data_IF_887993835643
#
_entry.id   IF_887993835643
#
_cell.length_a   1.000
_cell.length_b   1.000
_cell.length_c   1.000
_cell.angle_alpha   90.00
_cell.angle_beta   90.00
_cell.angle_gamma   90.00
#
_symmetry.space_group_name_H-M   'P 1'
#
loop_
_entity.id
_entity.type
_entity.pdbx_description
1 polymer ?
#
# COMPACT_ATOMS: atom_id res chain seq x y z
N UNK A 1 -60.50 61.21 47.62
CA UNK A 1 -59.44 60.71 48.17
C UNK A 1 -58.87 59.53 47.53
N UNK A 2 -57.69 60.03 46.88
CA UNK A 2 -57.35 58.67 46.08
C UNK A 2 -55.91 58.29 46.52
N UNK A 3 -56.21 57.16 46.91
CA UNK A 3 -54.90 56.66 47.57
C UNK A 3 -53.73 56.03 46.36
N UNK A 4 -52.86 56.12 45.88
CA UNK A 4 -51.71 55.87 45.19
C UNK A 4 -50.80 54.39 45.63
N UNK A 5 -50.86 53.75 45.07
CA UNK A 5 -50.01 52.44 45.56
C UNK A 5 -48.47 52.71 44.98
N UNK A 6 -47.56 52.90 45.18
CA UNK A 6 -46.14 52.56 45.03
C UNK A 6 -45.73 51.13 44.97
N UNK A 7 -46.10 50.46 43.52
CA UNK A 7 -45.07 49.07 43.44
C UNK A 7 -43.79 49.45 43.31
N UNK A 8 -43.05 48.93 44.24
CA UNK A 8 -41.80 49.09 43.90
C UNK A 8 -41.44 47.39 43.45
N UNK A 9 -40.40 47.86 41.86
CA UNK A 9 -40.30 46.57 41.21
C UNK A 9 -39.09 46.03 41.77
N UNK A 10 -38.64 45.59 42.55
CA UNK A 10 -36.98 44.75 43.09
C UNK A 10 -36.54 44.08 41.66
N UNK A 11 -35.91 45.12 40.72
CA UNK A 11 -34.89 44.10 39.71
C UNK A 11 -33.48 43.43 40.26
N UNK A 12 -34.21 42.13 40.20
CA UNK A 12 -32.96 41.25 40.77
C UNK A 12 -31.90 41.06 39.41
N UNK A 13 -30.71 42.11 39.31
CA UNK A 13 -29.71 41.71 38.54
C UNK A 13 -29.37 40.62 38.62
N UNK A 14 -29.66 38.85 38.28
CA UNK A 14 -28.90 37.93 38.51
C UNK A 14 -27.20 38.34 37.27
N UNK A 15 -26.26 39.00 38.32
CA UNK A 15 -24.32 39.24 37.28
C UNK A 15 -24.46 37.61 37.46
N UNK A 16 -25.02 36.61 36.25
CA UNK A 16 -24.21 35.84 35.96
C UNK A 16 -22.78 35.91 35.67
N UNK A 17 -22.10 35.46 36.70
CA UNK A 17 -20.91 34.90 36.52
C UNK A 17 -20.04 34.05 35.64
N UNK A 18 -20.37 34.47 34.20
CA UNK A 18 -19.42 33.30 33.05
C UNK A 18 -17.65 33.14 34.10
N UNK A 19 -18.01 31.98 34.81
CA UNK A 19 -16.17 31.44 34.84
C UNK A 19 -16.42 31.13 33.14
N UNK A 20 -15.12 32.16 33.01
CA UNK A 20 -14.10 32.16 32.46
C UNK A 20 -13.01 31.00 33.22
N UNK A 21 -13.46 29.91 32.33
CA UNK A 21 -12.43 29.01 32.92
C UNK A 21 -11.25 29.57 31.77
N UNK A 22 -10.00 30.03 32.85
CA UNK A 22 -8.98 30.30 32.23
C UNK A 22 -8.45 29.18 31.46
N UNK A 23 -8.19 29.09 30.24
CA UNK A 23 -6.94 28.15 29.69
C UNK A 23 -5.72 28.56 29.61
N UNK A 24 -5.84 27.43 30.83
CA UNK A 24 -3.68 27.94 31.48
C UNK A 24 -3.24 27.92 30.20
N UNK A 25 -2.56 28.61 28.97
CA UNK A 25 -1.77 28.40 28.40
C UNK A 25 -0.51 27.46 28.75
N UNK A 26 -0.36 26.21 27.65
CA UNK A 26 0.46 25.51 28.15
C UNK A 26 1.88 26.30 28.31
N UNK A 27 2.54 25.73 28.93
CA UNK A 27 4.10 26.18 29.36
C UNK A 27 4.61 25.45 28.15
N UNK A 28 6.31 26.52 27.91
CA UNK A 28 6.76 26.12 26.51
C UNK A 28 7.26 24.73 26.74
N UNK A 29 7.38 24.61 27.72
CA UNK A 29 7.91 23.01 28.37
C UNK A 29 7.26 21.57 27.97
N UNK A 30 5.74 22.10 28.44
CA UNK A 30 4.91 20.61 28.00
C UNK A 30 4.75 20.74 26.15
N UNK A 31 4.46 22.21 25.57
CA UNK A 31 4.64 22.25 24.09
C UNK A 31 5.84 21.13 23.60
N UNK A 32 6.96 21.25 24.35
CA UNK A 32 8.25 20.85 24.12
C UNK A 32 8.56 19.30 24.75
N UNK A 33 7.73 19.29 25.75
CA UNK A 33 7.19 17.52 25.68
C UNK A 33 6.65 16.65 25.25
N UNK A 34 5.43 17.38 24.46
CA UNK A 34 4.53 16.84 23.99
C UNK A 34 5.18 16.55 22.59
N UNK A 35 6.22 17.51 22.12
CA UNK A 35 6.76 17.67 20.79
C UNK A 35 8.26 16.32 20.54
N UNK A 36 8.69 16.57 21.55
CA UNK A 36 9.50 15.14 22.26
C UNK A 36 8.96 13.95 21.97
N UNK A 37 8.01 13.72 22.37
CA UNK A 37 7.17 12.64 22.82
C UNK A 37 6.72 12.13 21.36
N UNK A 38 6.21 12.76 20.55
CA UNK A 38 5.82 12.30 19.32
C UNK A 38 7.12 11.86 18.70
N UNK A 39 8.19 12.64 18.15
CA UNK A 39 8.80 12.14 17.71
C UNK A 39 9.75 10.88 18.25
N UNK A 40 10.12 11.00 19.41
CA UNK A 40 10.64 9.38 20.26
C UNK A 40 9.59 8.11 19.76
N UNK A 41 8.21 8.41 19.80
CA UNK A 41 7.11 7.49 19.82
C UNK A 41 6.84 6.77 18.74
N UNK A 42 6.33 7.46 17.94
CA UNK A 42 7.23 7.58 16.11
C UNK A 42 7.82 6.73 15.86
N UNK A 43 9.02 7.16 15.88
CA UNK A 43 10.71 7.12 15.30
C UNK A 43 10.43 5.22 16.16
N UNK A 44 10.00 5.39 17.42
CA UNK A 44 10.51 3.67 18.08
C UNK A 44 9.19 2.86 17.06
N UNK A 45 7.72 3.35 16.99
CA UNK A 45 6.63 2.67 16.20
C UNK A 45 7.07 1.96 14.88
N UNK A 46 8.30 3.46 14.08
CA UNK A 46 8.34 3.19 13.10
C UNK A 46 9.52 1.90 12.45
N UNK A 47 10.34 1.95 13.53
CA UNK A 47 11.11 1.14 13.63
C UNK A 47 10.52 -0.31 13.74
N UNK A 48 9.74 -0.40 14.63
CA UNK A 48 9.35 -1.97 15.02
C UNK A 48 8.08 -2.61 14.05
N UNK A 49 7.73 -1.52 13.53
CA UNK A 49 6.68 -2.19 11.92
C UNK A 49 7.51 -2.19 11.30
N UNK A 50 8.25 -1.47 10.45
CA UNK A 50 9.38 -1.88 9.55
C UNK A 50 10.06 -3.35 9.65
N UNK A 51 10.43 -3.17 11.16
CA UNK A 51 11.22 -4.65 11.49
C UNK A 51 9.84 -5.76 11.34
N UNK A 52 8.65 -5.74 12.08
CA UNK A 52 7.98 -6.81 12.06
C UNK A 52 6.96 -7.66 10.36
N UNK A 53 7.36 -5.92 9.66
CA UNK A 53 6.89 -6.54 8.36
C UNK A 53 7.76 -7.32 7.20
N UNK A 54 9.02 -6.91 7.67
CA UNK A 54 10.33 -7.83 6.90
C UNK A 54 10.16 -8.62 7.48
N UNK A 55 10.12 -9.02 9.00
CA UNK A 55 10.51 -10.89 9.57
C UNK A 55 9.27 -11.41 8.68
N UNK A 56 7.98 -10.99 8.76
CA UNK A 56 7.12 -11.73 8.21
C UNK A 56 7.30 -11.64 6.28
N UNK A 57 7.79 -11.08 5.78
CA UNK A 57 8.36 -10.89 4.18
C UNK A 57 9.36 -11.55 3.65
N UNK A 58 10.45 -12.01 4.87
CA UNK A 58 11.21 -12.76 4.75
C UNK A 58 11.09 -14.37 4.71
N UNK A 59 10.01 -14.32 5.73
CA UNK A 59 9.97 -15.77 6.47
C UNK A 59 9.08 -16.34 5.02
N UNK A 60 8.16 -15.49 4.44
CA UNK A 60 7.02 -15.97 3.20
C UNK A 60 8.04 -15.84 1.83
N UNK A 61 9.18 -15.13 1.45
CA UNK A 61 10.35 -14.86 0.96
C UNK A 61 11.39 -16.41 0.22
N UNK A 62 11.84 -16.62 1.93
CA UNK A 62 12.63 -17.86 1.74
C UNK A 62 11.76 -19.41 1.73
N UNK A 63 10.42 -19.09 1.87
CA UNK A 63 9.81 -20.42 1.13
C UNK A 63 9.30 -20.39 0.14
N UNK A 64 9.72 -19.49 -0.68
CA UNK A 64 9.26 -19.32 -1.98
C UNK A 64 10.37 -19.69 -2.91
N UNK A 65 11.53 -19.12 -2.26
CA UNK A 65 12.93 -18.84 -2.49
C UNK A 65 13.63 -20.69 -2.76
N UNK A 66 12.99 -21.02 -1.84
CA UNK A 66 13.12 -22.85 -1.81
C UNK A 66 12.32 -23.47 -2.56
N UNK A 67 11.02 -23.02 -2.64
CA UNK A 67 10.67 -23.67 -3.81
C UNK A 67 11.13 -23.63 -5.45
N UNK A 68 11.13 -22.25 -5.79
CA UNK A 68 12.03 -21.89 -7.10
C UNK A 68 13.02 -22.78 -6.91
N UNK A 69 14.11 -22.76 -6.06
CA UNK A 69 14.62 -23.43 -6.10
C UNK A 69 15.37 -24.92 -6.11
N UNK A 70 13.75 -25.57 -6.26
CA UNK A 70 13.95 -27.14 -6.35
C UNK A 70 13.89 -28.23 -5.14
N UNK A 71 14.49 -26.95 -3.90
CA UNK A 71 13.85 -27.85 -2.45
C UNK A 71 13.03 -28.74 -2.07
N UNK A 72 11.82 -28.05 -2.19
CA UNK A 72 10.85 -29.14 -1.88
C UNK A 72 9.92 -30.02 -3.19
N UNK A 73 11.02 -29.84 -4.55
CA UNK A 73 9.82 -30.54 -5.70
C UNK A 73 10.89 -29.87 -6.89
N UNK A 74 10.18 -30.13 -7.89
CA UNK A 74 10.91 -29.80 -9.38
C UNK A 74 9.41 -28.99 -9.29
N UNK A 75 10.03 -27.69 -10.10
CA UNK A 75 9.01 -26.52 -10.66
C UNK A 75 7.77 -27.08 -11.28
N UNK A 76 6.52 -26.78 -11.04
CA UNK A 76 5.01 -26.97 -12.04
C UNK A 76 5.50 -26.82 -13.05
N UNK A 77 5.88 -25.52 -13.63
CA UNK A 77 6.02 -25.29 -15.44
C UNK A 77 6.23 -26.47 -16.49
N UNK A 78 6.88 -27.39 -15.65
CA UNK A 78 7.38 -29.07 -16.79
C UNK A 78 7.21 -29.82 -16.00
N UNK A 79 6.05 -30.33 -15.19
CA UNK A 79 6.02 -31.48 -14.08
C UNK A 79 4.63 -31.53 -13.87
N UNK A 80 4.21 -32.87 -13.93
CA UNK A 80 3.50 -33.25 -12.56
C UNK A 80 3.52 -33.27 -11.52
N UNK A 81 2.31 -32.85 -10.66
CA UNK A 81 2.53 -33.05 -9.34
C UNK A 81 3.35 -34.46 -8.85
N UNK A 82 3.59 -34.49 -7.61
CA UNK A 82 4.07 -33.43 -6.75
C UNK A 82 5.64 -32.58 -7.34
N UNK A 83 5.01 -31.14 -7.72
CA UNK A 83 5.76 -30.08 -7.77
C UNK A 83 5.46 -29.03 -6.84
N UNK A 84 6.86 -28.42 -7.13
CA UNK A 84 6.46 -27.00 -6.34
C UNK A 84 6.24 -25.75 -7.07
N UNK A 85 4.97 -24.97 -6.87
CA UNK A 85 4.30 -23.35 -7.31
C UNK A 85 4.20 -22.34 -6.45
N UNK A 86 5.54 -21.66 -6.73
CA UNK A 86 6.05 -20.64 -5.73
C UNK A 86 4.67 -19.71 -5.50
N UNK A 87 3.62 -19.43 -6.82
CA UNK A 87 2.32 -19.17 -6.39
C UNK A 87 1.26 -20.10 -6.02
N UNK A 88 1.01 -20.93 -5.53
CA UNK A 88 0.45 -22.28 -5.39
C UNK A 88 0.63 -23.21 -4.48
N UNK A 89 0.67 -22.62 -2.82
CA UNK A 89 0.68 -23.27 -1.53
C UNK A 89 0.60 -24.60 -1.57
N UNK A 90 -0.49 -24.74 -2.47
CA UNK A 90 -1.27 -26.31 -2.21
C UNK A 90 -0.18 -27.06 -3.10
N UNK A 91 0.51 -26.59 -3.95
CA UNK A 91 0.83 -27.52 -5.00
C UNK A 91 1.88 -28.40 -4.37
N UNK A 92 2.43 -28.72 -3.58
CA UNK A 92 3.58 -29.49 -2.50
C UNK A 92 2.77 -29.10 -1.24
N UNK A 93 3.44 -30.72 -0.77
CA UNK A 93 2.92 -30.51 1.27
C UNK A 93 3.98 -29.58 2.02
N UNK A 94 5.35 -29.84 1.64
CA UNK A 94 6.56 -29.18 2.42
C UNK A 94 6.74 -28.20 2.12
N UNK A 95 6.18 -27.14 0.98
CA UNK A 95 5.93 -25.85 0.62
C UNK A 95 4.65 -25.47 1.80
N UNK A 96 3.78 -26.05 1.34
CA UNK A 96 2.67 -25.59 2.14
C UNK A 96 2.92 -25.77 3.99
N UNK A 97 3.50 -26.72 4.19
CA UNK A 97 3.85 -26.53 5.54
C UNK A 97 5.23 -25.75 6.17
N UNK A 98 6.30 -25.42 5.46
CA UNK A 98 6.51 -24.06 5.26
C UNK A 98 6.05 -23.17 5.82
N UNK A 99 5.07 -22.68 4.56
CA UNK A 99 4.18 -21.33 4.45
C UNK A 99 3.39 -21.31 5.71
N UNK A 100 3.29 -22.53 6.04
CA UNK A 100 2.37 -22.44 7.46
C UNK A 100 3.11 -21.47 8.90
N UNK A 101 4.37 -21.97 8.69
CA UNK A 101 5.64 -21.50 9.53
C UNK A 101 5.55 -19.64 9.41
N UNK A 102 5.97 -19.65 7.94
CA UNK A 102 5.46 -18.25 7.77
C UNK A 102 4.37 -17.41 8.17
N UNK A 103 3.29 -18.43 8.11
CA UNK A 103 1.61 -17.56 8.45
C UNK A 103 2.37 -17.54 10.13
N UNK A 104 2.69 -18.11 10.91
CA UNK A 104 2.83 -18.19 12.33
C UNK A 104 3.41 -16.81 12.92
N UNK A 105 4.40 -16.86 11.74
CA UNK A 105 5.77 -15.38 12.13
C UNK A 105 4.73 -14.36 11.85
N UNK A 106 4.41 -13.93 10.91
CA UNK A 106 3.19 -13.17 9.98
C UNK A 106 2.30 -12.69 11.44
N UNK A 107 1.62 -13.78 12.06
CA UNK A 107 0.53 -13.08 12.93
C UNK A 107 1.64 -12.94 14.14
N UNK A 108 2.62 -13.70 14.82
CA UNK A 108 3.06 -12.99 16.11
C UNK A 108 3.44 -11.82 15.95
N UNK A 109 4.03 -11.26 14.34
CA UNK A 109 4.63 -10.03 13.95
C UNK A 109 3.27 -8.73 14.29
N UNK A 110 2.16 -9.40 13.44
CA UNK A 110 1.30 -8.46 13.93
C UNK A 110 0.72 -8.32 15.31
N UNK A 111 0.66 -9.31 15.52
CA UNK A 111 0.64 -9.13 17.60
C UNK A 111 1.31 -8.23 18.13
N UNK A 112 2.73 -8.08 17.41
CA UNK A 112 3.40 -6.94 18.52
C UNK A 112 3.10 -5.79 18.10
N UNK A 113 2.87 -5.38 16.86
CA UNK A 113 2.65 -4.50 16.11
C UNK A 113 1.36 -3.59 16.77
N UNK A 114 0.82 -4.03 16.97
CA UNK A 114 -0.99 -3.57 17.66
C UNK A 114 -0.60 -3.65 18.97
N UNK A 115 0.61 -4.12 20.11
CA UNK A 115 1.43 -3.90 21.22
C UNK A 115 1.57 -2.28 20.96
N UNK A 116 2.89 -2.37 20.01
CA UNK A 116 3.21 -1.28 20.15
C UNK A 116 2.53 0.01 19.48
N UNK A 117 1.15 -0.15 19.03
CA UNK A 117 0.74 1.08 18.23
C UNK A 117 0.01 1.45 19.85
N UNK A 118 -0.43 0.90 20.94
CA UNK A 118 -1.23 0.74 21.88
C UNK A 118 -0.30 1.86 23.14
N UNK A 119 0.91 1.27 22.87
CA UNK A 119 2.16 1.41 23.86
C UNK A 119 2.34 3.07 23.03
N UNK A 120 2.50 3.36 21.95
CA UNK A 120 2.78 5.02 21.24
C UNK A 120 1.27 5.51 21.99
N UNK A 121 0.09 5.02 21.29
CA UNK A 121 -1.10 6.20 21.61
C UNK A 121 -1.10 6.48 23.11
N UNK A 122 -0.95 5.17 24.32
CA UNK A 122 -0.65 6.08 25.55
C UNK A 122 0.28 6.46 26.18
N UNK A 123 1.35 6.45 25.52
CA UNK A 123 2.61 7.73 25.82
C UNK A 123 2.73 9.09 25.53
N UNK A 124 1.95 9.55 24.22
CA UNK A 124 1.67 10.72 23.53
C UNK A 124 0.87 10.85 24.62
N UNK A 125 -0.08 10.48 24.43
CA UNK A 125 -1.33 10.74 25.34
C UNK A 125 -1.07 11.72 26.76
N UNK A 126 -0.54 10.66 27.43
CA UNK A 126 -0.23 11.28 28.64
C UNK A 126 0.27 12.26 28.26
N UNK A 127 1.74 12.54 27.67
CA UNK A 127 2.42 13.76 27.40
C UNK A 127 1.83 14.88 26.62
N UNK A 128 0.67 14.80 26.04
CA UNK A 128 0.17 16.06 25.46
C UNK A 128 -0.96 16.34 25.98
N UNK A 129 -2.15 15.26 26.65
CA UNK A 129 -3.11 15.36 27.18
C UNK A 129 -3.54 17.11 27.80
N UNK A 130 -2.49 17.96 28.39
CA UNK A 130 -3.05 19.11 28.83
C UNK A 130 -2.58 20.63 27.56
N UNK A 131 -2.47 19.90 26.33
CA UNK A 131 -2.68 21.07 25.26
C UNK A 131 -4.07 21.10 24.81
N UNK A 132 -4.08 22.16 24.53
CA UNK A 132 -5.50 22.69 23.97
C UNK A 132 -5.10 22.68 22.20
N UNK A 133 -6.17 22.69 21.49
CA UNK A 133 -6.15 22.15 20.02
C UNK A 133 -5.67 23.30 18.98
N UNK A 134 -5.64 24.66 19.90
CA UNK A 134 -4.93 25.67 19.38
C UNK A 134 -3.41 25.31 19.67
N UNK A 135 -2.74 24.97 20.24
CA UNK A 135 -1.44 24.68 20.77
C UNK A 135 -0.96 23.54 20.22
N UNK A 136 -1.90 22.26 19.71
CA UNK A 136 -1.35 21.14 19.24
C UNK A 136 -1.41 21.41 17.62
N UNK A 137 -2.28 22.18 17.02
CA UNK A 137 -2.56 22.52 15.52
C UNK A 137 -1.94 23.69 15.07
N UNK A 138 -2.07 24.79 16.02
CA UNK A 138 -1.62 26.26 15.68
C UNK A 138 -0.29 26.27 14.89
N UNK A 139 -0.43 27.37 14.23
CA UNK A 139 0.79 28.06 13.08
C UNK A 139 2.10 27.65 14.28
N UNK A 140 3.54 27.58 13.92
CA UNK A 140 4.50 26.99 14.22
C UNK A 140 5.13 28.30 15.66
N UNK A 141 4.83 29.24 15.19
CA UNK A 141 5.24 30.14 16.17
C UNK A 141 4.37 29.76 18.05
N UNK A 142 3.34 29.35 17.82
CA UNK A 142 2.17 29.25 18.59
C UNK A 142 2.16 27.72 19.02
N UNK A 143 2.17 26.87 18.28
CA UNK A 143 1.90 25.71 18.41
C UNK A 143 2.66 24.99 18.18
N UNK A 144 2.58 23.15 17.98
CA UNK A 144 3.14 22.63 17.27
C UNK A 144 3.27 22.14 15.51
N UNK A 145 2.22 23.15 15.22
CA UNK A 145 2.43 23.35 13.69
C UNK A 145 1.58 21.59 12.59
N UNK A 146 1.09 20.72 13.87
CA UNK A 146 -0.05 19.80 13.02
C UNK A 146 -1.16 20.22 12.23
N UNK A 147 -1.64 21.39 12.57
CA UNK A 147 -2.72 22.01 10.91
C UNK A 147 -2.05 21.53 9.86
N UNK A 148 -0.32 21.31 9.26
CA UNK A 148 -0.12 20.99 8.03
C UNK A 148 -0.31 19.81 7.20
N UNK A 149 -1.07 18.62 8.62
CA UNK A 149 -1.22 17.50 8.09
C UNK A 149 -2.79 17.26 8.24
N UNK A 150 -3.62 18.61 8.45
CA UNK A 150 -4.96 18.56 8.29
C UNK A 150 -5.16 17.85 6.79
N UNK A 151 -4.66 18.49 5.47
CA UNK A 151 -5.06 17.81 4.29
C UNK A 151 -4.89 16.59 3.45
N UNK A 152 -4.29 15.47 4.49
CA UNK A 152 -3.28 14.47 4.57
C UNK A 152 -4.53 13.65 5.73
N UNK A 153 -4.81 13.95 6.74
CA UNK A 153 -5.88 13.39 7.50
C UNK A 153 -7.36 13.10 6.56
N UNK A 154 -7.34 14.61 6.22
CA UNK A 154 -8.47 14.64 5.76
C UNK A 154 -8.99 13.80 4.57
N UNK A 155 -8.09 14.05 3.59
CA UNK A 155 -8.37 12.80 2.63
C UNK A 155 -8.71 11.21 3.08
N UNK A 156 -8.04 11.06 4.01
CA UNK A 156 -8.10 9.45 4.84
C UNK A 156 -9.60 9.86 5.28
N UNK A 157 -10.33 10.68 6.17
CA UNK A 157 -11.11 10.54 6.93
C UNK A 157 -12.13 12.11 6.93
N UNK A 158 -12.82 12.26 5.92
CA UNK A 158 -13.74 13.26 5.22
C UNK A 158 -14.11 14.31 6.92
N UNK A 159 -13.81 13.48 7.78
CA UNK A 159 -14.76 14.71 9.39
C UNK A 159 -13.38 14.45 10.19
N UNK A 160 -12.11 14.06 9.76
CA UNK A 160 -11.50 14.88 10.48
C UNK A 160 -11.23 16.32 11.35
N UNK A 161 -10.86 16.57 12.66
CA UNK A 161 -10.75 17.52 13.20
C UNK A 161 -9.63 17.78 13.82
N UNK A 162 -8.62 19.09 13.61
CA UNK A 162 -7.70 19.22 15.16
C UNK A 162 -7.73 18.31 16.29
N UNK A 163 -7.64 17.49 16.99
CA UNK A 163 -8.12 17.34 18.32
C UNK A 163 -6.70 16.27 18.16
N UNK A 164 -6.03 16.05 19.70
CA UNK A 164 -5.14 15.13 19.85
C UNK A 164 -5.64 13.65 19.46
N UNK A 165 -6.65 13.15 19.85
CA UNK A 165 -7.37 12.07 19.24
C UNK A 165 -7.02 11.58 18.05
N UNK A 166 -7.34 12.26 17.26
CA UNK A 166 -7.82 12.78 15.53
C UNK A 166 -6.45 12.47 15.25
N UNK A 167 -5.53 13.81 15.91
CA UNK A 167 -3.91 13.69 15.46
C UNK A 167 -3.60 12.18 15.67
N UNK A 168 -3.31 11.63 16.89
CA UNK A 168 -2.97 10.27 16.78
C UNK A 168 -3.66 9.19 16.21
N UNK A 169 -4.93 9.27 15.75
CA UNK A 169 -4.97 8.00 15.11
C UNK A 169 -4.62 8.69 13.55
N UNK A 170 -4.60 10.13 12.69
CA UNK A 170 -4.16 10.20 11.59
C UNK A 170 -2.79 9.73 11.73
N UNK A 171 -1.75 10.43 12.47
CA UNK A 171 -0.79 10.00 12.69
C UNK A 171 -0.39 9.16 12.71
N UNK A 172 -0.72 8.27 13.84
CA UNK A 172 -0.34 7.45 13.96
C UNK A 172 -1.22 5.89 13.66
N UNK A 173 -2.39 5.76 13.20
CA UNK A 173 -3.32 5.07 12.18
C UNK A 173 -2.59 5.34 10.93
N UNK A 174 -3.24 6.00 9.59
CA UNK A 174 -3.65 5.18 8.36
C UNK A 174 -2.23 6.00 7.73
N UNK A 175 -2.22 7.13 7.97
CA UNK A 175 -0.79 8.00 7.51
C UNK A 175 0.21 7.57 7.52
N UNK A 176 0.72 7.19 8.56
CA UNK A 176 2.17 6.49 9.51
C UNK A 176 1.95 5.32 8.85
N UNK A 177 0.76 4.53 8.72
CA UNK A 177 0.86 3.34 8.29
C UNK A 177 1.30 2.86 7.12
N UNK A 178 0.48 4.19 5.94
CA UNK A 178 0.76 3.83 4.67
C UNK A 178 2.08 4.09 4.42
N UNK A 179 2.85 4.65 5.00
CA UNK A 179 4.18 5.79 4.89
C UNK A 179 5.16 4.28 4.95
N UNK A 180 4.51 3.84 6.47
CA UNK A 180 5.79 3.02 6.84
C UNK A 180 5.57 1.72 5.94
N UNK A 181 4.48 1.20 5.43
CA UNK A 181 4.43 0.20 4.67
C UNK A 181 4.84 0.82 2.92
N UNK A 182 5.16 1.84 2.53
CA UNK A 182 5.83 1.99 1.47
C UNK A 182 7.08 1.99 1.55
N UNK A 183 8.16 2.09 2.92
CA UNK A 183 9.40 2.08 3.31
C UNK A 183 9.59 0.51 3.28
N UNK A 184 8.62 -0.53 3.42
CA UNK A 184 9.24 -1.84 3.57
C UNK A 184 9.00 -2.07 2.25
N UNK A 185 8.40 -1.88 1.76
CA UNK A 185 8.54 -2.12 -0.16
C UNK A 185 9.35 -1.47 -0.51
N UNK A 186 10.28 -0.67 -0.25
CA UNK A 186 11.61 -0.16 -0.65
C UNK A 186 12.58 -1.26 -0.21
N UNK A 187 12.38 -1.68 1.34
CA UNK A 187 13.57 -2.34 1.81
C UNK A 187 13.03 -3.99 1.21
N UNK A 188 12.02 -4.55 1.01
CA UNK A 188 11.95 -5.41 0.31
C UNK A 188 11.18 -5.66 -1.27
N UNK A 189 11.46 -5.09 -2.15
CA UNK A 189 10.55 -4.76 -3.22
C UNK A 189 9.51 -5.96 -3.36
N UNK A 190 9.37 -6.80 -3.21
CA UNK A 190 8.41 -8.16 -3.41
C UNK A 190 7.64 -8.53 -1.86
N UNK A 191 7.66 -7.62 -0.86
CA UNK A 191 7.10 -8.00 0.34
C UNK A 191 5.34 -8.00 -0.01
N UNK A 192 5.02 -7.14 -0.23
CA UNK A 192 3.80 -7.16 -0.67
C UNK A 192 3.30 -8.59 -1.91
N UNK A 193 3.70 -8.92 -2.94
CA UNK A 193 3.79 -9.59 -3.59
C UNK A 193 3.49 -11.08 -2.71
N UNK A 194 4.28 -11.21 -2.02
CA UNK A 194 4.86 -12.44 -1.10
C UNK A 194 4.01 -12.69 0.00
N UNK A 195 3.37 -11.77 0.84
CA UNK A 195 2.68 -11.64 1.74
C UNK A 195 0.92 -11.66 0.84
N UNK A 196 0.74 -11.79 -0.12
CA UNK A 196 -0.48 -11.42 -0.98
C UNK A 196 -0.44 -12.98 -1.47
N UNK A 197 0.52 -13.58 -2.13
CA UNK A 197 0.60 -14.67 -2.59
C UNK A 197 0.20 -15.67 -1.32
N UNK A 198 1.00 -15.50 -0.37
CA UNK A 198 1.04 -16.67 0.64
C UNK A 198 -0.43 -16.84 1.91
N UNK A 199 -1.30 -15.89 1.25
CA UNK A 199 -3.03 -15.33 1.44
C UNK A 199 -2.88 -14.79 2.93
N UNK A 200 -1.76 -13.98 3.39
CA UNK A 200 -1.57 -13.33 4.52
C UNK A 200 -1.85 -11.88 4.84
N UNK A 201 -2.57 -11.34 3.43
CA UNK A 201 -2.71 -9.75 3.70
C UNK A 201 -3.41 -9.58 4.25
N UNK A 202 -3.91 -10.44 5.51
CA UNK A 202 -5.02 -10.18 6.60
C UNK A 202 -4.08 -9.48 7.56
N UNK A 203 -3.36 -9.23 7.54
CA UNK A 203 -2.34 -9.30 8.66
C UNK A 203 -1.70 -7.70 8.76
N UNK A 204 -1.54 -7.43 6.96
CA UNK A 204 -1.28 -6.09 6.76
C UNK A 204 -2.08 -5.69 5.93
N UNK A 205 -3.30 -5.30 5.90
CA UNK A 205 -4.50 -4.78 5.35
C UNK A 205 -4.13 -3.24 4.47
N UNK A 206 -2.58 -2.72 5.18
CA UNK A 206 -2.56 -1.37 4.26
C UNK A 206 -1.30 -1.92 2.65
N UNK A 207 -0.78 -3.21 3.24
CA UNK A 207 0.05 -3.08 1.95
C UNK A 207 -0.68 -3.08 0.87
N UNK A 208 -0.08 -2.73 -0.67
CA UNK A 208 -0.54 -2.67 -1.48
C UNK A 208 -0.62 -4.21 -1.95
N UNK A 209 -1.73 -5.08 -2.29
CA UNK A 209 -1.95 -6.50 -3.04
C UNK A 209 -1.54 -6.42 -4.25
N UNK A 210 -0.76 -7.34 -4.45
CA UNK A 210 0.00 -7.57 -5.28
C UNK A 210 -1.53 -8.86 -6.22
N UNK A 211 -1.50 -8.34 -7.49
CA UNK A 211 -2.43 -9.12 -8.16
C UNK A 211 -1.74 -9.51 -9.50
N UNK A 212 -1.82 -11.34 -9.76
CA UNK A 212 -1.23 -11.81 -10.69
C UNK A 212 -1.95 -12.57 -11.87
N UNK A 213 -1.80 -12.72 -13.03
CA UNK A 213 -2.45 -13.22 -14.03
C UNK A 213 -1.07 -13.69 -15.04
N UNK A 214 -1.75 -15.11 -15.25
CA UNK A 214 -0.60 -15.66 -16.35
C UNK A 214 -1.46 -15.98 -17.79
N UNK A 215 -0.68 -15.25 -18.71
CA UNK A 215 -1.27 -15.77 -20.30
C UNK A 215 0.09 -15.82 -21.10
N UNK A 216 -0.71 -16.46 -22.46
CA UNK A 216 -0.40 -17.01 -23.79
C UNK A 216 -0.32 -16.04 -24.17
N UNK A 217 0.72 -15.12 -25.04
CA UNK A 217 0.61 -14.49 -25.77
C UNK A 217 1.10 -14.45 -27.61
N UNK A 218 0.42 -14.57 -28.66
CA UNK A 218 1.02 -14.94 -29.71
C UNK A 218 1.70 -13.88 -30.33
N UNK A 219 2.66 -14.16 -31.61
CA UNK A 219 3.41 -13.15 -32.12
C UNK A 219 2.56 -12.21 -32.58
N UNK A 220 2.57 -11.27 -32.43
CA UNK A 220 2.36 -9.58 -33.07
C UNK A 220 0.64 -9.65 -32.88
N UNK A 221 0.69 -10.38 -31.28
CA UNK A 221 -1.11 -10.08 -30.40
C UNK A 221 -0.78 -9.03 -29.53
N UNK A 222 -1.77 -8.72 -28.96
CA UNK A 222 -2.01 -8.06 -27.48
C UNK A 222 -3.07 -8.51 -26.67
N UNK A 223 -2.77 -8.75 -25.61
CA UNK A 223 -3.66 -9.00 -24.44
C UNK A 223 -3.93 -7.42 -24.16
N UNK A 224 -5.44 -6.88 -24.03
CA UNK A 224 -5.81 -5.93 -23.04
C UNK A 224 -6.53 -6.03 -21.57
N UNK A 225 -5.82 -5.62 -20.61
CA UNK A 225 -6.40 -5.74 -19.00
C UNK A 225 -7.09 -4.62 -18.66
N UNK A 226 -8.31 -5.01 -18.42
CA UNK A 226 -8.83 -3.38 -17.36
C UNK A 226 -8.66 -3.71 -15.76
N UNK A 227 -8.13 -2.61 -15.56
CA UNK A 227 -7.19 -2.13 -14.44
C UNK A 227 -8.58 -1.17 -13.27
N UNK A 228 -9.06 -1.58 -12.07
CA UNK A 228 -9.30 -0.31 -11.33
C UNK A 228 -8.82 0.35 -10.66
N UNK A 229 -8.62 1.61 -10.88
CA UNK A 229 -7.75 2.11 -9.63
C UNK A 229 -8.19 3.39 -8.97
N UNK A 230 -8.09 4.14 -8.06
CA UNK A 230 -8.57 5.13 -7.18
C UNK A 230 -7.64 6.05 -7.38
N UNK A 231 -8.14 7.75 -7.58
CA UNK A 231 -7.20 8.74 -7.84
C UNK A 231 -6.33 8.73 -6.66
N UNK A 232 -4.66 9.19 -7.02
CA UNK A 232 -3.78 8.86 -5.93
C UNK A 232 -3.42 7.25 -5.19
N UNK A 233 -3.79 6.26 -6.03
CA UNK A 233 -3.27 5.24 -6.36
C UNK A 233 -1.81 4.80 -6.47
N UNK A 234 -0.72 4.38 -5.92
CA UNK A 234 0.68 4.44 -6.65
C UNK A 234 0.52 2.91 -7.08
N UNK A 235 0.10 2.51 -8.50
CA UNK A 235 0.57 1.78 -9.27
C UNK A 235 1.46 1.36 -9.43
N UNK A 236 1.94 0.17 -9.59
CA UNK A 236 3.20 -0.61 -9.80
C UNK A 236 2.46 -2.25 -11.08
N UNK A 237 2.64 -1.80 -12.26
CA UNK A 237 2.61 -2.97 -13.25
C UNK A 237 4.07 -3.16 -13.81
N UNK A 238 3.96 -4.71 -13.85
CA UNK A 238 5.00 -5.48 -14.60
C UNK A 238 4.55 -6.72 -15.37
N UNK A 239 5.18 -6.84 -15.97
CA UNK A 239 5.37 -8.25 -17.28
C UNK A 239 6.66 -8.51 -16.87
N UNK A 240 6.16 -10.39 -16.90
CA UNK A 240 7.47 -10.88 -16.69
C UNK A 240 6.90 -12.16 -17.60
N UNK A 241 8.44 -12.52 -18.36
CA UNK A 241 7.97 -13.74 -19.36
C UNK A 241 8.39 -15.00 -18.10
N UNK A 242 7.56 -15.94 -18.99
CA UNK A 242 7.94 -17.24 -18.30
C UNK A 242 8.21 -18.39 -19.25
N UNK A 243 9.14 -19.36 -18.95
CA UNK A 243 9.30 -20.64 -19.09
C UNK A 243 8.49 -21.42 -20.66
N UNK A 244 8.41 -20.73 -21.80
CA UNK A 244 7.35 -21.73 -22.77
C UNK A 244 8.16 -22.52 -23.38
N UNK A 245 9.62 -22.99 -23.59
CA UNK A 245 10.36 -24.33 -23.97
C UNK A 245 10.80 -25.07 -22.83
N UNK A 246 10.38 -25.05 -21.54
CA UNK A 246 10.77 -26.11 -20.61
C UNK A 246 12.40 -26.15 -20.64
N UNK A 247 13.08 -25.02 -21.29
CA UNK A 247 14.55 -24.98 -21.28
C UNK A 247 15.33 -23.90 -20.34
N UNK A 248 13.95 -23.23 -19.82
CA UNK A 248 14.32 -22.23 -19.06
C UNK A 248 14.89 -20.84 -19.45
N UNK A 249 14.26 -20.62 -21.00
CA UNK A 249 14.00 -19.38 -21.73
C UNK A 249 12.74 -19.20 -22.05
N UNK A 250 12.65 -17.74 -22.64
CA UNK A 250 11.58 -17.35 -23.24
C UNK A 250 11.65 -16.64 -24.44
N UNK A 251 10.62 -17.27 -25.67
CA UNK A 251 10.72 -16.44 -26.79
C UNK A 251 9.78 -15.22 -26.89
N UNK A 252 8.80 -14.89 -25.90
CA UNK A 252 8.57 -13.79 -25.97
C UNK A 252 9.68 -12.39 -25.27
N UNK A 253 9.40 -11.40 -26.63
CA UNK A 253 9.48 -10.01 -26.50
C UNK A 253 8.29 -9.13 -25.79
N UNK A 254 8.10 -8.95 -24.23
CA UNK A 254 6.96 -8.02 -24.12
C UNK A 254 6.61 -6.86 -24.37
N UNK A 255 5.89 -5.94 -25.12
CA UNK A 255 6.15 -4.47 -24.88
C UNK A 255 4.32 -4.33 -24.25
N UNK A 256 4.64 -2.77 -23.53
CA UNK A 256 3.49 -2.52 -22.60
C UNK A 256 3.49 -1.43 -22.54
N UNK A 257 2.12 -1.19 -22.77
CA UNK A 257 1.22 0.45 -23.00
C UNK A 257 0.16 0.33 -21.71
N UNK A 258 0.19 1.39 -21.00
CA UNK A 258 -0.69 2.07 -20.24
C UNK A 258 -1.58 3.04 -20.82
N UNK A 259 -3.16 2.55 -21.32
CA UNK A 259 -3.95 3.47 -21.36
C UNK A 259 -5.16 4.12 -20.32
N UNK A 260 -5.73 5.28 -21.11
CA UNK A 260 -6.77 5.84 -19.90
C UNK A 260 -7.90 4.89 -20.62
N UNK A 261 -8.75 5.71 -19.61
CA UNK A 261 -10.54 4.82 -19.88
C UNK A 261 -10.85 4.71 -21.46
N UNK A 262 -10.77 6.09 -21.97
CA UNK A 262 -10.97 5.93 -23.46
C UNK A 262 -10.20 4.69 -24.40
N UNK A 263 -9.13 4.16 -23.48
CA UNK A 263 -8.38 2.69 -24.70
C UNK A 263 -7.61 3.29 -25.72
N UNK A 264 -7.84 5.03 -25.79
CA UNK A 264 -6.88 5.38 -26.68
C UNK A 264 -5.83 6.39 -25.94
N UNK A 265 -6.00 7.16 -25.14
CA UNK A 265 -4.89 8.25 -24.80
C UNK A 265 -4.18 7.50 -23.71
N UNK A 266 -2.28 7.03 -24.33
CA UNK A 266 -1.32 6.87 -23.68
C UNK A 266 -1.31 7.32 -22.89
N UNK A 267 -1.08 7.10 -21.32
CA UNK A 267 -1.08 7.52 -20.58
C UNK A 267 0.52 7.22 -19.96
N UNK A 268 1.31 6.10 -20.69
CA UNK A 268 2.64 5.52 -20.14
C UNK A 268 3.23 4.99 -21.23
N UNK A 269 4.00 5.52 -22.04
CA UNK A 269 4.78 4.76 -23.03
C UNK A 269 6.49 5.26 -22.36
N UNK A 270 7.00 5.83 -22.41
CA UNK A 270 7.73 6.64 -22.49
C UNK A 270 8.71 6.66 -20.97
N UNK A 271 7.79 6.08 -19.96
CA UNK A 271 7.95 5.96 -18.35
C UNK A 271 8.01 4.56 -17.75
N UNK A 272 7.85 3.32 -18.96
CA UNK A 272 8.09 2.16 -18.91
C UNK A 272 9.56 1.60 -19.04
N UNK A 273 9.68 1.26 -17.82
CA UNK A 273 11.34 0.92 -17.78
C UNK A 273 11.63 -0.39 -17.95
N UNK A 274 12.67 -0.84 -18.38
CA UNK A 274 12.74 -2.11 -18.73
C UNK A 274 13.67 -2.99 -17.78
N UNK A 275 13.49 -3.82 -17.38
CA UNK A 275 14.23 -5.04 -16.02
C UNK A 275 14.42 -6.35 -16.60
N UNK A 276 15.58 -6.66 -15.72
CA UNK A 276 15.70 -7.98 -16.00
C UNK A 276 14.13 -9.09 -16.03
N UNK A 277 14.29 -9.96 -16.84
CA UNK A 277 13.06 -10.55 -17.06
C UNK A 277 13.34 -12.29 -15.83
N UNK A 278 12.26 -12.62 -15.29
CA UNK A 278 12.42 -13.79 -14.48
C UNK A 278 13.17 -15.06 -15.18
N UNK A 279 13.10 -15.48 -16.26
CA UNK A 279 13.16 -16.43 -17.40
C UNK A 279 14.31 -15.43 -18.18
N UNK A 280 15.44 -15.58 -18.60
CA UNK A 280 16.23 -15.02 -19.85
C UNK A 280 15.31 -14.87 -21.23
N UNK A 281 15.49 -14.00 -21.85
CA UNK A 281 14.56 -14.12 -23.06
C UNK A 281 15.74 -14.35 -24.00
N UNK A 282 15.00 -14.52 -24.99
CA UNK A 282 15.77 -15.27 -26.21
C UNK A 282 16.32 -14.33 -27.11
N UNK A 283 15.27 -13.08 -27.31
CA UNK A 283 15.51 -12.06 -27.73
C UNK A 283 16.53 -10.58 -27.06
N UNK A 284 17.09 -10.95 -25.86
CA UNK A 284 17.73 -9.64 -25.49
C UNK A 284 17.00 -9.20 -24.67
N UNK A 285 15.68 -9.04 -25.07
CA UNK A 285 14.32 -7.83 -24.25
C UNK A 285 14.44 -7.69 -23.14
N UNK A 286 14.46 -6.18 -22.48
CA UNK A 286 13.79 -6.81 -21.03
C UNK A 286 12.49 -6.67 -20.87
N UNK A 287 12.11 -7.02 -19.21
CA UNK A 287 10.61 -7.19 -19.30
C UNK A 287 10.14 -5.95 -18.95
N UNK A 288 8.96 -5.10 -19.66
CA UNK A 288 8.15 -4.08 -19.10
C UNK A 288 8.27 -3.56 -17.92
N UNK A 289 8.38 -2.52 -16.99
CA UNK A 289 7.47 -2.06 -15.41
C UNK A 289 7.19 -0.69 -15.47
N UNK A 290 6.05 -0.50 -14.85
CA UNK A 290 5.62 1.49 -15.05
C UNK A 290 5.36 1.31 -12.97
N UNK A 291 5.59 2.47 -12.25
CA UNK A 291 4.58 2.52 -11.72
C UNK A 291 4.92 4.29 -11.73
N UNK A 292 3.04 4.79 -10.99
CA UNK A 292 2.42 5.31 -11.66
C UNK A 292 1.93 5.96 -10.43
N UNK A 293 1.60 6.75 -10.09
CA UNK A 293 0.49 7.56 -9.49
C UNK A 293 -1.31 7.80 -10.29
N UNK A 294 -2.31 7.25 -9.62
CA UNK A 294 -3.39 7.26 -10.88
C UNK A 294 -4.08 8.81 -10.30
N UNK A 295 -4.31 9.31 -11.59
CA UNK A 295 -5.19 10.52 -11.23
C UNK A 295 -6.32 10.74 -11.16
N UNK A 296 -6.95 9.64 -11.76
CA UNK A 296 -8.36 9.84 -11.50
C UNK A 296 -9.17 8.27 -10.41
N UNK A 297 -10.21 8.15 -9.99
CA UNK A 297 -10.66 7.13 -9.31
C UNK A 297 -11.34 6.52 -10.62
N UNK A 298 -10.82 5.55 -11.93
CA UNK A 298 -11.62 4.84 -12.82
C UNK A 298 -10.81 3.55 -13.36
N UNK A 299 -11.70 2.94 -14.67
CA UNK A 299 -10.59 1.85 -15.04
C UNK A 299 -9.35 2.68 -16.05
N UNK A 300 -8.31 1.56 -15.97
CA UNK A 300 -7.16 1.95 -16.44
C UNK A 300 -6.98 0.39 -17.71
N UNK A 301 -6.14 0.71 -18.46
CA UNK A 301 -6.46 -0.71 -19.40
C UNK A 301 -4.79 -0.57 -19.53
N UNK A 302 -3.90 -1.59 -19.75
CA UNK A 302 -2.92 -2.31 -19.47
C UNK A 302 -2.90 -3.50 -20.86
N UNK A 303 -2.48 -3.13 -22.21
CA UNK A 303 -2.37 -3.59 -23.44
C UNK A 303 -0.46 -4.33 -22.98
N UNK A 304 -0.53 -5.38 -23.34
CA UNK A 304 0.89 -6.61 -23.22
C UNK A 304 1.19 -6.91 -24.84
N UNK A 305 2.21 -6.64 -25.04
CA UNK A 305 2.27 -6.99 -26.72
C UNK A 305 3.12 -7.96 -27.13
N UNK A 306 3.45 -9.03 -27.63
CA UNK A 306 4.44 -9.55 -28.24
C UNK A 306 4.44 -8.55 -29.29
N UNK A 307 5.80 -8.27 -29.55
CA UNK A 307 7.09 -7.18 -30.21
C UNK A 307 7.16 -8.21 -31.48
N UNK A 308 6.74 -7.99 -33.01
CA UNK A 308 6.92 -8.98 -33.76
C UNK A 308 8.09 -8.43 -33.91
N UNK A 309 9.29 -9.43 -34.31
CA UNK A 309 10.96 -9.53 -34.93
C UNK A 309 11.04 -10.93 -35.09
N UNK A 310 12.74 -11.22 -35.82
CA UNK A 310 12.39 -12.42 -36.45
C UNK A 310 13.54 -13.36 -35.29
N UNK A 311 13.51 -12.84 -33.90
CA UNK A 311 14.35 -13.43 -32.76
C UNK A 311 12.95 -14.28 -32.15
N UNK A 312 11.86 -13.87 -32.11
CA UNK A 312 10.83 -13.59 -31.03
C UNK A 312 9.38 -14.27 -31.64
N UNK A 313 8.67 -15.21 -30.98
CA UNK A 313 7.47 -15.84 -31.98
C UNK A 313 6.45 -15.70 -30.70
N UNK A 314 6.58 -14.89 -29.98
CA UNK A 314 5.47 -14.79 -28.89
C UNK A 314 5.89 -15.91 -27.82
N UNK A 315 4.96 -16.01 -26.83
CA UNK A 315 4.96 -17.01 -25.84
C UNK A 315 4.36 -16.44 -24.07
N UNK A 316 4.81 -17.11 -23.54
CA UNK A 316 3.93 -17.22 -21.76
C UNK A 316 4.52 -16.00 -20.75
N UNK A 317 3.90 -15.05 -20.28
CA UNK A 317 3.88 -13.78 -19.30
C UNK A 317 3.11 -14.08 -18.10
N UNK A 318 3.47 -13.17 -16.99
CA UNK A 318 2.64 -13.18 -16.27
C UNK A 318 2.61 -11.65 -15.85
N UNK A 319 1.92 -10.88 -15.94
CA UNK A 319 1.46 -9.40 -15.76
C UNK A 319 1.02 -9.61 -13.90
N UNK A 320 1.67 -9.00 -13.37
CA UNK A 320 1.57 -8.37 -12.09
C UNK A 320 0.73 -6.83 -11.92
N UNK A 321 0.17 -6.96 -11.02
CA UNK A 321 -0.55 -5.12 -10.77
C UNK A 321 -0.25 -5.46 -9.37
N UNK A 322 0.61 -4.25 -8.90
CA UNK A 322 0.66 -3.57 -7.15
C UNK A 322 -0.27 -2.28 -7.14
N UNK A 323 -1.33 -2.37 -6.18
CA UNK A 323 -2.06 -1.29 -6.22
C UNK A 323 -2.84 -1.25 -4.37
N UNK A 324 -2.41 -0.11 -4.05
CA UNK A 324 -3.27 -0.15 -2.54
C UNK A 324 -4.37 -0.61 -2.50
N UNK A 325 -5.54 -0.42 -3.51
CA UNK A 325 -6.77 -0.47 -3.84
C UNK A 325 -7.24 -1.94 -4.20
N UNK A 326 -5.63 -2.77 -4.30
CA UNK A 326 -6.22 -4.19 -4.67
C UNK A 326 -6.52 -4.70 -5.64
N UNK A 327 -6.50 -3.48 -6.87
CA UNK A 327 -7.30 -3.62 -8.31
C UNK A 327 -6.40 -4.99 -8.96
N UNK A 328 -7.93 -5.90 -9.06
CA UNK A 328 -7.30 -6.93 -10.21
C UNK A 328 -7.63 -6.55 -11.09
N UNK A 329 -6.71 -7.39 -12.16
CA UNK A 329 -6.52 -7.14 -13.65
C UNK A 329 -7.58 -8.11 -14.27
N UNK A 330 -8.63 -7.85 -15.21
CA UNK A 330 -9.52 -8.30 -15.66
C UNK A 330 -9.70 -8.13 -17.20
N UNK A 331 -9.08 -9.50 -17.96
CA UNK A 331 -8.67 -9.70 -19.48
C UNK A 331 -9.87 -9.28 -19.95
N UNK A 332 -10.33 -8.00 -20.97
CA UNK A 332 -11.04 -7.44 -21.48
C UNK A 332 -10.75 -8.14 -23.27
N UNK A 333 -9.99 -8.05 -23.61
CA UNK A 333 -9.53 -8.97 -25.09
C UNK A 333 -8.53 -9.38 -25.03
N UNK A 334 -8.18 -10.34 -26.05
CA UNK A 334 -7.37 -11.60 -25.84
C UNK A 334 -6.90 -12.01 -27.33
N UNK A 335 -5.56 -11.61 -27.41
CA UNK A 335 -5.14 -11.92 -28.89
C UNK A 335 -5.92 -11.14 -29.87
N UNK A 336 -5.66 -10.18 -29.56
CA UNK A 336 -6.08 -8.95 -30.41
C UNK A 336 -4.80 -8.19 -31.21
N UNK A 337 -5.13 -7.51 -32.54
CA UNK A 337 -4.16 -7.33 -33.88
C UNK A 337 -3.40 -5.93 -32.48
N UNK A 338 -1.87 -6.66 -32.61
CA UNK A 338 -1.19 -5.43 -31.78
C UNK A 338 -1.28 -4.46 -32.95
N UNK A 339 -1.30 -4.41 -34.08
CA UNK A 339 -0.83 -3.10 -34.64
C UNK A 339 -2.02 -1.90 -35.03
N UNK A 340 -3.22 -2.07 -34.33
CA UNK A 340 -4.66 -1.33 -33.94
C UNK A 340 -4.35 -0.48 -32.67
N UNK A 341 -3.34 -1.15 -31.62
CA UNK A 341 -2.80 -0.47 -30.42
C UNK A 341 -1.49 0.36 -30.67
N UNK A 342 -1.84 2.06 -29.99
CA UNK A 342 -0.46 2.62 -30.16
C UNK A 342 0.70 2.31 -29.11
#
# INVERSE_FOLDING_TARGET
>A
MTTRTFQLVLLVATLGAAVATAQTVADIDDIARCQRRFAKEGAKFAQRVIRATLDCSLAVAECQIQCDAGVFGPPCDTNPPPCCDPDDRTSNVTFDACMLGADADCAASNSKITIYEAQKVKNITASCVVLTPDELCGAQADGLGFATLNAGCQALDPTYTCTLANLINCVGGPLERQHLDQISMLLHPRASEAVAAAGLQSYFPDLPVARRVREDLPEGKADVWAISGQAGDEVLVRVKTLDDNGNGTSNLHPLMVVLDSDQATVLADTNVKTAACNVPNVCGAGCPHLKRTLPFTRTYYVAVKAAANDACSGGKYKLVVVSPSGAVPVLVADDVDASGLP
#
